data_IF_567475249503
#
_entry.id   IF_567475249503
#
_cell.length_a   1.000
_cell.length_b   1.000
_cell.length_c   1.000
_cell.angle_alpha   90.00
_cell.angle_beta   90.00
_cell.angle_gamma   90.00
#
_symmetry.space_group_name_H-M   'P 1'
#
loop_
_entity.id
_entity.type
_entity.pdbx_description
1 polymer ?
#
# COMPACT_ATOMS: atom_id res chain seq x y z
N UNK A 1 8.22 0.47 -38.12
CA UNK A 1 8.72 0.86 -36.73
C UNK A 1 8.58 0.15 -35.56
N UNK A 2 9.40 -0.13 -34.41
CA UNK A 2 8.74 -1.38 -33.18
C UNK A 2 8.22 -0.14 -32.17
N UNK A 3 7.36 -1.13 -31.92
CA UNK A 3 5.72 0.15 -30.67
C UNK A 3 7.08 0.34 -29.60
N UNK A 4 6.70 1.00 -28.72
CA UNK A 4 7.18 0.94 -27.14
C UNK A 4 6.79 -0.35 -26.41
N UNK A 5 5.58 -0.64 -26.80
CA UNK A 5 4.86 -2.34 -26.36
C UNK A 5 6.29 -3.14 -26.88
N UNK A 6 6.68 -3.05 -27.95
CA UNK A 6 7.89 -4.09 -28.72
C UNK A 6 9.09 -4.25 -28.05
N UNK A 7 9.57 -3.06 -27.49
CA UNK A 7 10.53 -2.43 -26.37
C UNK A 7 10.87 -3.31 -24.95
N UNK A 8 9.10 -3.09 -24.53
CA UNK A 8 9.01 -3.49 -23.07
C UNK A 8 9.00 -5.14 -23.11
N UNK A 9 8.79 -5.91 -24.22
CA UNK A 9 8.72 -7.25 -24.33
C UNK A 9 10.18 -7.61 -23.29
N UNK A 10 9.70 -8.63 -22.68
CA UNK A 10 10.51 -9.34 -21.71
C UNK A 10 10.02 -9.39 -20.26
N UNK A 11 11.06 -9.78 -19.62
CA UNK A 11 11.21 -9.45 -17.78
C UNK A 11 12.18 -8.88 -17.64
N UNK A 12 11.57 -7.91 -16.70
CA UNK A 12 12.37 -6.87 -15.85
C UNK A 12 12.19 -7.56 -14.19
N UNK A 13 13.08 -6.45 -13.70
CA UNK A 13 13.70 -6.62 -11.98
C UNK A 13 13.33 -5.41 -11.95
N UNK A 14 12.72 -5.89 -10.34
CA UNK A 14 12.43 -4.06 -9.25
C UNK A 14 13.47 -3.97 -9.17
N UNK A 15 14.23 -3.00 -9.52
CA UNK A 15 15.50 -2.39 -8.68
C UNK A 15 15.09 -1.31 -7.70
N UNK A 16 13.95 -0.76 -8.17
CA UNK A 16 13.84 0.69 -6.88
C UNK A 16 12.08 0.77 -6.94
N UNK A 17 11.69 0.83 -5.57
CA UNK A 17 10.14 1.42 -5.65
C UNK A 17 10.21 1.95 -4.35
N UNK A 18 9.22 3.18 -4.86
CA UNK A 18 8.79 4.28 -4.25
C UNK A 18 7.25 4.58 -4.13
N UNK A 19 6.73 5.07 -2.93
CA UNK A 19 5.22 5.17 -2.66
C UNK A 19 5.25 5.88 -1.66
N UNK A 20 4.43 6.75 -2.38
CA UNK A 20 4.05 7.73 -1.13
C UNK A 20 5.14 8.71 -0.52
N UNK A 21 6.18 8.99 -1.07
CA UNK A 21 7.73 9.99 -1.02
C UNK A 21 8.44 8.64 0.00
N UNK A 22 8.02 7.29 -0.01
CA UNK A 22 8.61 6.50 0.79
C UNK A 22 9.39 5.47 0.11
N UNK A 23 11.20 5.67 -0.32
CA UNK A 23 11.81 4.50 -0.77
C UNK A 23 11.30 3.36 0.06
N UNK A 24 11.21 2.20 -0.45
CA UNK A 24 10.73 1.03 0.14
C UNK A 24 12.28 0.21 -0.44
N UNK A 25 12.34 -0.83 0.89
CA UNK A 25 12.88 -2.18 0.58
C UNK A 25 12.56 -2.54 -0.50
N UNK A 26 14.09 -3.36 -0.85
CA UNK A 26 13.94 -3.94 -2.07
C UNK A 26 13.29 -5.35 -1.82
N UNK A 27 12.54 -6.15 -2.69
CA UNK A 27 11.76 -7.22 -2.49
C UNK A 27 12.27 -8.35 -3.34
N UNK A 28 12.80 -9.02 -3.11
CA UNK A 28 14.12 -10.50 -3.63
C UNK A 28 13.10 -10.86 -4.66
N UNK A 29 13.33 -11.42 -5.64
CA UNK A 29 12.46 -11.95 -7.09
C UNK A 29 11.24 -10.96 -7.57
N UNK A 30 11.24 -9.57 -7.20
CA UNK A 30 10.32 -8.99 -7.74
C UNK A 30 10.99 -8.38 -9.41
N UNK A 31 9.82 -9.32 -9.83
CA UNK A 31 9.73 -8.51 -11.44
C UNK A 31 8.41 -8.12 -11.97
N UNK A 32 8.20 -7.96 -13.31
CA UNK A 32 7.58 -7.58 -14.36
C UNK A 32 7.55 -8.51 -15.54
N UNK A 33 6.97 -9.32 -15.43
CA UNK A 33 6.88 -9.68 -17.26
C UNK A 33 6.21 -9.38 -17.82
N UNK A 34 6.48 -8.78 -19.56
CA UNK A 34 5.51 -8.17 -20.22
C UNK A 34 5.98 -9.30 -21.34
N UNK A 35 4.38 -9.60 -21.85
CA UNK A 35 4.34 -10.63 -23.18
C UNK A 35 2.89 -10.74 -23.92
N UNK A 36 3.24 -10.32 -25.29
CA UNK A 36 2.43 -9.20 -25.80
C UNK A 36 1.83 -8.12 -24.97
N UNK A 37 0.14 -7.70 -25.31
CA UNK A 37 -0.13 -6.60 -24.45
C UNK A 37 -0.80 -7.14 -23.13
N UNK A 38 0.16 -7.83 -22.07
CA UNK A 38 0.15 -8.52 -20.96
C UNK A 38 1.15 -8.28 -19.99
N UNK A 39 0.73 -7.95 -19.46
CA UNK A 39 1.70 -8.38 -17.85
C UNK A 39 1.49 -9.11 -16.78
N UNK A 40 2.63 -9.47 -16.29
CA UNK A 40 2.30 -10.52 -15.14
C UNK A 40 3.38 -9.71 -14.23
N UNK A 41 2.83 -9.34 -12.44
CA UNK A 41 3.93 -8.71 -12.07
C UNK A 41 3.96 -9.79 -10.30
N UNK A 42 4.92 -10.18 -10.18
CA UNK A 42 5.90 -11.17 -9.55
C UNK A 42 6.50 -10.81 -8.25
N UNK A 43 6.44 -11.56 -7.23
CA UNK A 43 7.85 -11.51 -6.03
C UNK A 43 7.65 -10.23 -5.12
N UNK A 44 6.05 -9.62 -5.55
CA UNK A 44 5.67 -8.11 -4.45
C UNK A 44 4.63 -8.80 -3.80
N UNK A 45 4.39 -9.60 -3.15
CA UNK A 45 3.32 -10.76 -2.69
C UNK A 45 2.65 -11.55 -3.40
N UNK A 46 1.40 -11.00 -3.85
CA UNK A 46 0.46 -11.71 -5.21
C UNK A 46 0.87 -11.87 -6.20
N UNK A 47 0.59 -12.64 -7.47
CA UNK A 47 0.93 -12.60 -8.53
C UNK A 47 -0.22 -11.42 -9.01
N UNK A 48 -0.03 -10.44 -9.52
CA UNK A 48 -1.10 -10.00 -10.68
C UNK A 48 -1.02 -9.87 -11.92
N UNK A 49 -2.17 -9.85 -12.72
CA UNK A 49 -2.05 -10.50 -13.88
C UNK A 49 -2.68 -8.80 -14.80
N UNK A 50 -2.51 -8.89 -15.63
CA UNK A 50 -3.25 -7.51 -16.66
C UNK A 50 -2.83 -7.44 -18.05
N UNK A 51 -3.67 -6.65 -18.80
CA UNK A 51 -3.55 -6.19 -19.63
C UNK A 51 -2.84 -4.70 -19.86
N UNK A 52 -2.09 -4.51 -20.26
CA UNK A 52 -1.36 -3.21 -20.74
C UNK A 52 -1.61 -2.33 -21.81
N UNK A 53 -2.05 -1.32 -21.38
CA UNK A 53 -2.33 -0.24 -22.53
C UNK A 53 -1.68 0.73 -22.63
N UNK A 54 -0.81 1.07 -23.72
CA UNK A 54 0.12 2.23 -24.02
C UNK A 54 0.04 3.67 -24.89
N UNK A 55 0.06 4.56 -24.61
CA UNK A 55 0.25 5.26 -25.64
C UNK A 55 1.56 6.44 -25.54
N UNK A 56 1.69 5.99 -26.34
CA UNK A 56 3.32 6.25 -26.52
C UNK A 56 3.44 8.08 -27.14
N UNK A 57 2.44 8.51 -27.82
CA UNK A 57 2.45 9.74 -28.31
C UNK A 57 2.28 11.47 -27.22
N UNK A 58 1.90 10.52 -25.98
CA UNK A 58 1.89 11.72 -25.33
C UNK A 58 3.25 11.76 -24.13
N UNK A 59 3.08 13.16 -23.79
CA UNK A 59 4.28 13.89 -23.48
C UNK A 59 3.45 14.47 -21.65
N UNK A 60 4.24 13.55 -20.87
CA UNK A 60 5.17 11.86 -20.94
C UNK A 60 4.36 10.98 -21.06
N UNK A 61 4.77 10.17 -21.66
CA UNK A 61 4.16 8.48 -22.23
C UNK A 61 3.16 8.41 -21.16
N UNK A 62 2.14 7.77 -21.95
CA UNK A 62 1.00 7.05 -20.87
C UNK A 62 1.04 5.59 -21.13
N UNK A 63 0.81 5.09 -20.08
CA UNK A 63 0.98 3.68 -19.88
C UNK A 63 -0.68 3.11 -18.82
N UNK A 64 -1.61 2.56 -19.49
CA UNK A 64 -2.67 1.52 -18.64
C UNK A 64 -2.21 0.33 -18.01
N UNK A 65 -2.64 -0.01 -16.47
CA UNK A 65 -2.75 -1.56 -16.44
C UNK A 65 -4.08 -2.02 -16.20
N UNK A 66 -4.57 -2.48 -16.76
CA UNK A 66 -5.94 -3.35 -16.14
C UNK A 66 -5.84 -4.64 -15.58
N UNK A 67 -5.82 -5.13 -14.71
CA UNK A 67 -6.06 -6.07 -13.94
C UNK A 67 -7.13 -7.26 -14.01
N UNK A 68 -6.71 -8.28 -14.58
CA UNK A 68 -7.91 -9.49 -15.42
C UNK A 68 -7.05 -10.83 -14.09
N UNK A 69 -6.29 -10.53 -13.04
CA UNK A 69 -6.06 -11.37 -12.36
C UNK A 69 -6.10 -10.82 -10.95
N UNK A 70 -5.78 -11.53 -9.76
CA UNK A 70 -4.78 -11.15 -8.24
C UNK A 70 -6.17 -10.54 -7.76
N UNK A 71 -5.84 -10.34 -6.12
CA UNK A 71 -7.12 -9.06 -5.47
C UNK A 71 -7.07 -7.83 -6.02
N UNK A 72 -6.52 -7.20 -7.03
CA UNK A 72 -6.75 -6.02 -7.61
C UNK A 72 -7.73 -6.67 -9.29
N UNK A 73 -8.49 -7.81 -9.39
CA UNK A 73 -9.11 -7.51 -10.49
C UNK A 73 -10.17 -6.76 -11.04
N UNK A 74 -10.69 -6.08 -12.34
CA UNK A 74 -11.34 -5.19 -12.45
C UNK A 74 -10.98 -3.90 -12.38
N UNK A 75 -9.90 -3.52 -11.44
CA UNK A 75 -9.54 -2.34 -11.59
C UNK A 75 -8.37 -1.69 -12.82
N UNK A 76 -8.27 -0.43 -12.66
CA UNK A 76 -7.14 -0.06 -13.70
C UNK A 76 -6.29 0.89 -12.97
N UNK A 77 -5.03 1.11 -13.11
CA UNK A 77 -3.83 2.08 -12.77
C UNK A 77 -3.60 2.96 -13.64
N UNK A 78 -3.73 4.10 -13.78
CA UNK A 78 -2.87 5.29 -14.54
C UNK A 78 -1.89 5.74 -14.71
N UNK A 79 -0.62 6.03 -15.35
CA UNK A 79 0.47 5.75 -15.09
C UNK A 79 1.42 6.38 -16.61
N UNK A 80 2.52 6.73 -15.97
CA UNK A 80 3.34 7.45 -17.37
C UNK A 80 4.76 6.28 -17.46
N UNK A 81 4.95 6.80 -18.21
CA UNK A 81 6.63 5.82 -18.05
C UNK A 81 7.52 6.04 -18.97
N UNK A 82 8.67 5.71 -19.12
CA UNK A 82 10.11 6.44 -19.19
C UNK A 82 10.43 5.12 -19.56
N UNK A 83 11.23 5.08 -20.83
CA UNK A 83 12.15 3.67 -20.69
C UNK A 83 13.43 3.36 -21.95
N UNK A 84 14.69 3.26 -21.53
CA UNK A 84 15.79 3.42 -22.11
C UNK A 84 15.97 2.27 -22.43
N UNK A 85 17.66 1.22 -22.84
CA UNK A 85 17.98 0.27 -22.86
C UNK A 85 17.09 -0.62 -22.39
N UNK A 86 17.90 -0.63 -21.29
CA UNK A 86 18.00 -2.04 -20.33
C UNK A 86 17.36 -0.97 -19.03
N UNK A 87 16.80 0.40 -19.04
CA UNK A 87 16.10 0.67 -17.68
C UNK A 87 14.83 1.36 -18.47
N UNK A 88 13.58 0.43 -17.14
CA UNK A 88 12.38 1.16 -17.13
C UNK A 88 11.87 1.73 -16.30
N UNK A 89 11.40 3.16 -16.29
CA UNK A 89 10.65 3.41 -15.19
C UNK A 89 9.30 3.86 -15.32
N UNK A 90 8.59 3.59 -14.14
CA UNK A 90 7.28 3.79 -14.15
C UNK A 90 6.49 4.71 -13.20
N UNK A 91 5.72 5.22 -13.38
CA UNK A 91 4.94 5.97 -12.56
C UNK A 91 3.41 5.83 -12.83
N UNK A 92 3.02 4.83 -11.40
CA UNK A 92 1.09 4.85 -11.47
C UNK A 92 0.92 5.57 -10.63
N UNK A 93 -0.63 5.98 -10.90
CA UNK A 93 -1.50 5.76 -9.72
C UNK A 93 -1.77 4.76 -9.08
N UNK A 94 -2.03 3.93 -8.46
CA UNK A 94 -2.51 2.84 -7.66
C UNK A 94 -3.66 2.92 -7.25
N UNK A 95 -4.55 4.37 -6.75
CA UNK A 95 -5.62 4.36 -6.54
C UNK A 95 -6.40 5.79 -7.25
N UNK A 96 -7.44 5.88 -7.28
CA UNK A 96 -7.97 6.91 -7.95
C UNK A 96 -7.92 6.99 -9.68
N UNK A 97 -8.29 8.35 -10.03
CA UNK A 97 -8.31 8.36 -11.12
C UNK A 97 -7.68 9.39 -11.93
N UNK A 98 -6.99 9.93 -11.00
CA UNK A 98 -5.87 11.02 -12.09
C UNK A 98 -4.66 10.28 -12.33
N UNK A 99 -4.23 10.34 -13.40
CA UNK A 99 -3.26 10.31 -14.28
C UNK A 99 -1.68 11.11 -13.52
N UNK A 100 -0.60 10.16 -12.98
CA UNK A 100 0.80 11.30 -12.61
C UNK A 100 0.77 12.21 -14.13
N UNK A 101 2.03 13.38 -13.64
CA UNK A 101 2.19 13.99 -14.63
C UNK A 101 3.75 14.45 -14.54
N UNK A 102 4.30 13.92 -13.66
CA UNK A 102 6.03 13.92 -13.49
C UNK A 102 6.19 12.24 -12.72
N UNK A 103 7.52 12.02 -12.64
CA UNK A 103 8.34 10.93 -11.97
C UNK A 103 8.46 11.19 -10.86
N UNK A 104 7.90 11.65 -9.93
CA UNK A 104 7.98 11.61 -8.62
C UNK A 104 6.61 11.15 -7.66
N UNK A 105 6.65 10.65 -6.50
CA UNK A 105 6.08 10.52 -5.18
C UNK A 105 5.69 11.62 -4.38
N UNK A 106 4.86 11.89 -3.44
CA UNK A 106 4.45 12.78 -2.75
C UNK A 106 3.55 11.76 -1.67
N UNK A 107 3.69 12.32 -0.46
CA UNK A 107 3.17 11.33 0.80
C UNK A 107 1.58 11.99 0.58
N UNK A 108 0.45 10.76 0.51
CA UNK A 108 -0.73 10.42 0.20
C UNK A 108 -1.23 10.49 -0.82
N UNK A 109 -0.44 10.51 -2.13
CA UNK A 109 -1.19 10.71 -3.61
C UNK A 109 -1.41 9.74 -4.12
N UNK A 110 -1.37 8.44 -3.68
CA UNK A 110 -1.18 6.63 -3.61
C UNK A 110 -0.36 6.41 -5.22
N UNK A 111 0.64 7.73 -5.67
CA UNK A 111 1.42 7.26 -6.71
C UNK A 111 2.68 6.41 -6.24
N UNK A 112 2.94 5.20 -6.77
CA UNK A 112 4.28 4.49 -7.54
C UNK A 112 5.30 4.97 -8.14
N UNK A 113 6.38 5.02 -7.61
CA UNK A 113 7.87 5.03 -8.80
C UNK A 113 8.07 4.17 -8.72
N UNK A 114 8.16 3.48 -9.45
CA UNK A 114 9.06 2.15 -9.90
C UNK A 114 10.27 2.24 -10.83
N UNK A 115 11.36 2.03 -10.76
CA UNK A 115 12.93 1.54 -11.28
C UNK A 115 12.67 0.03 -11.96
N UNK A 116 12.99 -0.44 -13.48
CA UNK A 116 12.88 -1.61 -12.96
C UNK A 116 14.20 -1.49 -14.45
N UNK A 117 14.91 -2.75 -14.13
CA UNK A 117 16.05 -3.33 -14.99
C UNK A 117 15.64 -4.49 -15.89
N UNK A 118 16.22 -4.47 -16.86
CA UNK A 118 16.40 -5.76 -17.95
C UNK A 118 16.83 -7.33 -17.10
N UNK A 119 15.96 -8.07 -17.24
CA UNK A 119 16.24 -9.34 -16.74
C UNK A 119 18.11 -9.92 -17.31
N UNK A 120 18.60 -10.20 -16.65
CA UNK A 120 19.95 -10.42 -17.17
C UNK A 120 21.46 -9.70 -17.11
N UNK A 121 20.79 -8.51 -17.09
CA UNK A 121 21.76 -6.87 -16.84
C UNK A 121 22.11 -6.76 -15.62
N UNK A 122 21.67 -7.08 -14.33
CA UNK A 122 22.14 -7.41 -13.39
C UNK A 122 22.97 -7.65 -13.07
N UNK A 123 23.47 -9.01 -13.68
CA UNK A 123 25.04 -9.30 -13.36
C UNK A 123 26.68 -8.71 -13.67
N UNK A 124 26.31 -7.46 -13.60
CA UNK A 124 27.19 -6.23 -14.56
C UNK A 124 27.71 -5.16 -13.42
N UNK A 125 26.37 -4.67 -12.94
CA UNK A 125 27.02 -3.89 -12.00
C UNK A 125 26.62 -4.09 -10.53
N UNK A 126 27.47 -4.71 -9.69
CA UNK A 126 28.46 -4.18 -9.09
C UNK A 126 27.55 -4.30 -7.19
N UNK A 127 27.42 -5.46 -6.36
CA UNK A 127 27.65 -5.27 -5.36
C UNK A 127 28.15 -3.78 -4.36
N UNK A 128 27.88 -2.84 -4.22
CA UNK A 128 28.06 -1.73 -2.86
C UNK A 128 26.94 -0.87 -2.52
N UNK A 129 26.61 -1.38 -1.39
CA UNK A 129 25.92 -1.11 0.23
C UNK A 129 26.25 0.37 0.38
N UNK A 130 25.60 0.78 0.95
CA UNK A 130 25.84 1.11 2.26
C UNK A 130 24.40 1.01 3.63
N UNK A 131 23.72 -0.10 4.00
CA UNK A 131 23.02 -0.34 4.36
C UNK A 131 22.91 0.25 6.21
N UNK A 132 24.06 0.97 6.74
CA UNK A 132 24.61 1.05 8.20
C UNK A 132 23.63 2.76 8.70
N UNK A 133 24.23 4.14 7.47
CA UNK A 133 23.78 5.32 7.89
C UNK A 133 22.33 4.85 8.04
N UNK A 134 21.19 4.85 7.25
CA UNK A 134 19.76 4.55 6.62
C UNK A 134 19.16 3.77 7.88
N UNK A 135 19.52 3.18 8.33
CA UNK A 135 18.39 2.34 9.90
C UNK A 135 18.66 3.53 10.99
N UNK A 136 19.34 4.16 11.38
CA UNK A 136 19.93 5.37 12.29
C UNK A 136 18.79 6.27 12.47
N UNK A 137 19.17 6.84 11.28
CA UNK A 137 17.78 8.14 10.53
C UNK A 137 16.62 7.56 10.77
N UNK A 138 16.00 6.35 10.47
CA UNK A 138 15.08 5.87 9.92
C UNK A 138 13.87 5.90 11.55
N UNK A 139 15.39 5.28 12.55
CA UNK A 139 14.74 5.13 13.89
C UNK A 139 14.89 6.49 14.22
N UNK A 140 15.46 7.52 14.34
CA UNK A 140 15.56 8.60 14.89
C UNK A 140 14.17 9.77 14.31
N UNK A 141 13.65 9.68 13.22
CA UNK A 141 12.56 9.81 12.42
C UNK A 141 11.37 9.70 12.91
N UNK A 142 11.38 8.22 13.33
CA UNK A 142 10.16 7.34 13.81
C UNK A 142 9.91 7.80 15.44
N UNK A 143 10.76 7.79 16.27
CA UNK A 143 10.36 8.78 17.43
C UNK A 143 10.55 10.26 17.18
N UNK A 144 10.57 11.38 16.62
CA UNK A 144 10.36 12.69 16.26
C UNK A 144 8.72 13.09 15.99
N UNK A 145 7.72 11.78 15.60
CA UNK A 145 6.83 11.93 15.04
C UNK A 145 5.60 11.27 16.14
N UNK A 146 5.82 10.62 16.93
CA UNK A 146 5.28 10.15 18.34
C UNK A 146 5.00 11.29 19.43
N UNK A 147 3.55 11.62 19.49
CA UNK A 147 3.13 11.82 20.55
C UNK A 147 2.99 11.16 21.51
N UNK A 148 1.97 11.53 23.05
CA UNK A 148 2.53 10.52 24.05
C UNK A 148 2.09 8.79 23.82
N UNK A 149 2.60 8.27 24.58
CA UNK A 149 2.18 6.62 23.79
C UNK A 149 1.33 6.19 24.37
N UNK A 150 0.57 5.52 23.37
CA UNK A 150 -1.08 5.22 23.64
C UNK A 150 -0.91 3.47 24.15
N UNK A 151 -2.08 3.11 24.69
CA UNK A 151 -2.53 1.70 24.89
C UNK A 151 -2.26 0.78 23.69
N UNK A 152 -2.46 1.44 22.13
CA UNK A 152 -2.58 1.01 20.91
C UNK A 152 -0.87 0.92 20.54
N UNK A 153 0.07 1.29 21.29
CA UNK A 153 1.45 1.29 20.79
C UNK A 153 2.03 -0.03 20.27
N UNK A 154 2.80 -0.20 19.00
CA UNK A 154 3.49 -0.95 18.60
C UNK A 154 3.21 -1.52 17.17
N UNK A 155 4.03 -2.69 17.06
CA UNK A 155 3.63 -2.86 15.35
C UNK A 155 2.61 -4.40 15.68
N UNK A 156 2.01 -4.53 14.53
CA UNK A 156 0.41 -5.09 14.56
C UNK A 156 0.70 -6.28 13.81
N UNK A 157 -0.29 -7.67 14.00
CA UNK A 157 -0.35 -8.09 12.36
C UNK A 157 -1.93 -8.42 12.49
N UNK A 158 -2.46 -8.58 11.60
CA UNK A 158 -3.90 -8.38 11.29
C UNK A 158 -4.09 -10.38 11.54
N UNK A 159 -5.03 -10.73 12.39
CA UNK A 159 -5.93 -12.15 12.40
C UNK A 159 -7.08 -12.03 11.73
N UNK A 160 -7.92 -10.97 12.03
CA UNK A 160 -8.80 -10.77 10.70
C UNK A 160 -9.51 -9.63 10.40
N UNK A 161 -10.06 -9.58 9.24
CA UNK A 161 -10.67 -8.27 8.99
C UNK A 161 -12.40 -8.32 7.89
N UNK A 162 -13.11 -7.80 8.69
CA UNK A 162 -14.35 -7.70 7.76
C UNK A 162 -14.64 -6.04 7.24
N UNK A 163 -14.55 -5.83 6.18
CA UNK A 163 -15.14 -4.96 5.31
C UNK A 163 -16.56 -5.12 4.81
N UNK A 164 -17.87 -3.83 4.95
CA UNK A 164 -19.05 -4.06 4.50
C UNK A 164 -19.76 -5.37 4.49
N UNK A 165 -19.56 -6.24 5.30
CA UNK A 165 -19.65 -7.77 5.53
C UNK A 165 -18.86 -8.58 4.78
N UNK A 166 -18.08 -8.32 4.54
CA UNK A 166 -17.21 -9.37 3.39
C UNK A 166 -15.95 -9.38 4.02
N UNK A 167 -15.48 -10.82 4.41
CA UNK A 167 -14.61 -11.23 4.92
C UNK A 167 -13.32 -11.21 4.36
N UNK A 168 -12.22 -10.81 4.87
CA UNK A 168 -10.85 -10.85 4.44
C UNK A 168 -10.80 -11.79 3.76
N UNK A 169 -9.86 -12.28 2.67
CA UNK A 169 -9.59 -13.38 2.38
C UNK A 169 -8.31 -13.85 3.29
N UNK A 170 -8.00 -14.80 3.50
CA UNK A 170 -6.74 -15.38 4.50
C UNK A 170 -5.27 -14.73 3.99
N UNK A 171 -5.50 -15.04 2.56
CA UNK A 171 -4.18 -14.41 2.27
C UNK A 171 -3.81 -12.54 2.04
N UNK A 172 -4.82 -12.04 2.18
CA UNK A 172 -4.67 -10.25 2.06
C UNK A 172 -4.44 -10.14 3.81
N UNK A 173 -5.35 -11.45 4.85
CA UNK A 173 -4.58 -10.97 6.61
C UNK A 173 -3.72 -11.27 6.52
N UNK A 174 -2.86 -12.37 5.85
CA UNK A 174 -0.97 -12.54 6.25
C UNK A 174 -0.06 -11.64 6.04
N UNK A 175 -0.62 -10.59 4.64
CA UNK A 175 -0.19 -9.51 4.67
C UNK A 175 -0.38 -8.12 5.29
N UNK A 176 -1.72 -7.87 5.97
CA UNK A 176 -1.62 -6.89 6.64
C UNK A 176 -1.04 -6.31 7.96
N UNK A 177 -0.61 -5.42 8.07
CA UNK A 177 0.13 -4.78 9.18
C UNK A 177 -0.09 -3.56 9.62
N UNK A 178 -0.33 -3.34 11.11
CA UNK A 178 -0.49 -2.12 11.39
C UNK A 178 0.47 -1.77 12.71
N UNK A 179 1.35 -0.02 12.48
CA UNK A 179 1.99 0.39 13.12
C UNK A 179 1.58 1.33 13.65
N UNK A 180 1.52 1.20 14.93
CA UNK A 180 1.34 2.42 15.93
C UNK A 180 2.13 2.85 17.05
N UNK A 181 2.47 4.22 16.92
CA UNK A 181 3.59 5.00 17.19
C UNK A 181 2.56 6.52 17.96
N UNK A 182 2.51 6.66 18.88
CA UNK A 182 1.71 8.01 19.57
C UNK A 182 0.84 7.90 19.32
N UNK A 183 0.37 8.84 18.59
CA UNK A 183 -1.07 9.22 18.33
C UNK A 183 -1.37 8.83 16.92
N UNK A 184 -0.46 8.56 16.07
CA UNK A 184 -0.45 7.57 14.78
C UNK A 184 -0.24 6.43 14.67
N UNK A 185 -1.14 6.10 13.58
CA UNK A 185 -1.53 4.84 13.08
C UNK A 185 -1.24 4.48 11.85
N UNK A 186 -1.00 3.53 11.00
CA UNK A 186 -1.04 2.91 10.01
C UNK A 186 -0.88 1.85 9.62
N UNK A 187 -2.14 1.61 9.09
CA UNK A 187 -1.96 -0.12 8.58
C UNK A 187 -1.70 -0.26 7.04
N UNK A 188 -1.06 -1.26 6.50
CA UNK A 188 -0.59 -1.78 5.42
C UNK A 188 -1.28 -2.88 5.18
N UNK A 189 -1.71 -3.26 3.72
CA UNK A 189 -1.81 -4.42 2.98
C UNK A 189 -0.72 -4.95 1.98
N UNK A 190 0.39 -5.12 2.86
CA UNK A 190 1.60 -5.70 1.86
C UNK A 190 2.36 -4.19 0.99
N UNK A 191 2.32 -3.72 -0.13
CA UNK A 191 2.99 -2.59 -0.39
C UNK A 191 2.01 -0.93 0.31
N UNK A 192 0.05 -1.34 -0.53
CA UNK A 192 -0.61 -0.38 -0.34
C UNK A 192 -0.42 -0.01 1.57
N UNK A 193 -0.57 1.43 1.48
CA UNK A 193 -1.49 1.79 2.91
C UNK A 193 -2.78 1.49 2.56
N UNK A 194 -3.44 1.07 3.90
CA UNK A 194 -4.95 0.81 3.83
C UNK A 194 -5.70 2.55 4.52
N UNK A 195 -4.80 2.30 5.47
CA UNK A 195 -5.26 3.52 6.57
C UNK A 195 -3.88 4.79 6.70
N UNK A 196 -3.86 5.72 7.18
CA UNK A 196 -2.86 5.79 8.24
C UNK A 196 -3.44 7.49 8.68
N UNK A 197 -3.87 7.15 9.57
CA UNK A 197 -5.03 8.17 10.67
C UNK A 197 -4.01 8.81 11.62
N UNK A 198 -4.48 9.48 11.96
CA UNK A 198 -4.01 10.33 13.64
C UNK A 198 -5.40 10.03 14.44
N UNK A 199 -5.43 9.67 15.66
CA UNK A 199 -6.56 9.07 16.61
C UNK A 199 -6.94 9.54 18.38
N UNK A 200 -7.46 9.73 18.75
CA UNK A 200 -7.45 9.83 20.06
C UNK A 200 -8.62 8.32 20.62
N UNK A 201 -8.27 8.41 21.91
CA UNK A 201 -8.70 7.17 22.63
C UNK A 201 -9.72 7.88 23.93
N UNK A 202 -11.15 7.25 23.98
CA UNK A 202 -11.75 7.66 24.98
C UNK A 202 -11.85 6.05 25.83
N UNK A 203 -11.57 6.04 26.81
CA UNK A 203 -11.65 4.66 28.18
C UNK A 203 -12.64 4.78 28.80
N UNK A 204 -12.76 5.86 29.16
CA UNK A 204 -14.55 6.08 30.08
C UNK A 204 -15.97 4.98 29.81
N UNK A 205 -16.03 4.69 28.35
CA UNK A 205 -16.92 4.34 27.52
C UNK A 205 -16.52 2.68 27.46
N UNK A 206 -17.44 1.35 27.43
CA UNK A 206 -17.47 0.35 26.65
C UNK A 206 -18.20 0.15 26.00
N UNK A 207 -17.71 -0.56 24.57
CA UNK A 207 -16.62 -1.06 24.44
C UNK A 207 -16.28 0.81 24.34
N UNK A 208 -14.49 1.06 24.69
CA UNK A 208 -13.58 2.07 24.28
C UNK A 208 -13.78 2.72 22.76
N UNK A 209 -13.91 3.89 22.78
CA UNK A 209 -14.21 5.09 21.64
C UNK A 209 -12.91 5.32 21.24
N UNK A 210 -12.51 5.02 19.87
CA UNK A 210 -11.48 5.59 19.17
C UNK A 210 -12.01 6.33 17.99
N UNK A 211 -11.52 7.58 17.15
CA UNK A 211 -11.70 8.61 16.42
C UNK A 211 -10.57 9.19 15.46
N UNK A 212 -10.80 8.46 14.40
CA UNK A 212 -9.71 9.18 13.50
C UNK A 212 -9.87 10.28 12.37
N UNK A 213 -8.30 10.58 12.40
CA UNK A 213 -8.53 12.06 11.44
C UNK A 213 -7.57 10.71 10.34
N UNK A 214 -8.30 10.37 9.01
CA UNK A 214 -7.51 9.86 7.87
C UNK A 214 -6.40 11.07 7.28
N UNK A 215 -5.31 10.46 7.53
CA UNK A 215 -4.02 11.43 6.54
C UNK A 215 -4.01 10.39 5.53
N UNK A 216 -3.90 9.12 4.78
CA UNK A 216 -4.33 8.50 3.44
C UNK A 216 -4.85 7.41 3.46
N UNK A 217 -4.48 6.80 2.42
CA UNK A 217 -5.71 5.80 1.84
C UNK A 217 -7.50 6.02 1.61
N UNK A 218 -7.98 5.12 0.92
CA UNK A 218 -9.48 4.95 0.67
C UNK A 218 -10.23 6.92 1.16
N UNK A 219 -10.20 6.53 2.65
CA UNK A 219 -10.98 7.62 3.27
C UNK A 219 -10.25 9.32 3.84
N UNK A 220 -9.43 9.45 2.71
CA UNK A 220 -8.19 10.08 2.94
C UNK A 220 -9.09 11.56 3.56
N UNK A 221 -8.36 12.31 4.18
CA UNK A 221 -9.26 13.78 4.52
C UNK A 221 -10.61 13.64 5.39
N UNK A 222 -11.19 12.41 5.84
CA UNK A 222 -12.35 11.98 6.58
C UNK A 222 -12.07 11.70 7.80
N UNK A 223 -12.68 12.12 8.90
CA UNK A 223 -12.94 11.25 10.14
C UNK A 223 -13.83 10.47 9.87
N UNK A 224 -13.46 9.30 10.49
CA UNK A 224 -14.11 8.18 11.15
C UNK A 224 -14.38 7.84 12.99
N UNK A 225 -15.89 7.29 13.24
CA UNK A 225 -15.52 6.91 14.71
C UNK A 225 -15.97 5.68 14.47
N UNK A 226 -15.14 5.14 15.67
CA UNK A 226 -15.14 3.43 16.16
C UNK A 226 -14.98 3.10 17.62
N UNK A 227 -14.97 1.68 17.44
CA UNK A 227 -14.39 1.28 18.68
C UNK A 227 -13.34 0.72 18.58
N UNK A 228 -12.65 0.12 20.29
CA UNK A 228 -11.91 -0.40 19.76
C UNK A 228 -11.81 -1.63 21.80
N UNK A 229 -10.81 -2.27 21.72
CA UNK A 229 -10.50 -2.69 22.46
C UNK A 229 -9.14 -3.40 22.81
N UNK A 230 -8.42 -3.76 23.92
CA UNK A 230 -7.63 -4.76 23.86
C UNK A 230 -7.72 -5.72 24.95
N UNK A 231 -7.65 -7.32 24.44
CA UNK A 231 -7.96 -7.83 25.60
C UNK A 231 -6.94 -9.32 24.94
N UNK A 232 -5.96 -9.70 26.15
CA UNK A 232 -5.90 -11.07 26.13
C UNK A 232 -4.17 -10.96 24.92
N UNK A 233 -3.89 -9.61 24.47
CA UNK A 233 -3.20 -9.30 23.87
C UNK A 233 -3.50 -8.99 22.29
N UNK A 234 -4.77 -9.55 22.30
CA UNK A 234 -5.48 -8.71 21.03
C UNK A 234 -6.26 -7.56 20.83
N UNK A 235 -5.70 -6.99 19.87
CA UNK A 235 -6.55 -5.97 19.43
C UNK A 235 -7.75 -5.67 18.33
N UNK A 236 -8.91 -5.10 18.78
CA UNK A 236 -9.91 -5.17 17.79
C UNK A 236 -10.02 -3.87 17.82
N UNK A 237 -10.73 -3.87 16.45
CA UNK A 237 -11.30 -1.93 16.03
C UNK A 237 -12.37 -2.13 14.91
N UNK A 238 -13.43 -1.49 15.42
CA UNK A 238 -14.57 -1.53 14.72
C UNK A 238 -14.79 0.01 14.14
N UNK A 239 -14.71 0.11 12.54
CA UNK A 239 -15.01 1.62 12.58
C UNK A 239 -16.12 1.82 11.60
N UNK A 240 -17.15 2.57 11.70
CA UNK A 240 -17.96 2.94 10.86
C UNK A 240 -17.55 3.83 9.67
N UNK A 241 -18.01 3.99 8.37
CA UNK A 241 -17.81 4.75 7.33
C UNK A 241 -17.72 5.87 7.79
N UNK A 242 -16.88 6.94 6.65
CA UNK A 242 -16.75 8.25 7.06
C UNK A 242 -18.30 8.78 7.36
N UNK A 243 -17.81 10.08 8.40
CA UNK A 243 -19.24 10.38 8.75
C UNK A 243 -20.56 9.75 9.46
N UNK A 244 -20.04 8.71 9.56
CA UNK A 244 -21.45 7.54 10.01
C UNK A 244 -21.47 7.35 11.75
N UNK A 245 -22.14 7.43 12.23
CA UNK A 245 -22.23 6.63 13.57
C UNK A 245 -21.60 5.79 13.67
N UNK A 246 -20.77 6.45 15.34
CA UNK A 246 -20.18 5.69 16.09
C UNK A 246 -20.33 4.21 15.93
N UNK A 247 -20.32 2.44 15.70
CA UNK A 247 -20.07 1.73 16.41
C UNK A 247 -20.48 1.05 17.61
N UNK A 248 -21.84 0.75 18.14
CA UNK A 248 -22.05 0.05 19.16
C UNK A 248 -21.62 -1.61 19.92
N UNK A 249 -21.18 -2.02 18.85
CA UNK A 249 -20.67 -4.01 18.66
C UNK A 249 -19.77 -3.87 17.94
N UNK A 250 -18.54 -5.11 18.09
CA UNK A 250 -17.73 -5.54 17.10
C UNK A 250 -17.83 -6.56 16.05
N UNK A 251 -18.74 -5.47 15.12
CA UNK A 251 -19.78 -6.14 13.85
C UNK A 251 -19.66 -5.61 12.53
N UNK A 252 -19.12 -5.71 11.57
CA UNK A 252 -19.52 -5.42 10.19
C UNK A 252 -20.24 -6.54 9.39
N UNK A 253 -21.75 -5.76 9.05
CA UNK A 253 -22.57 -6.54 8.46
C UNK A 253 -22.77 -6.21 6.54
N UNK A 254 -23.29 -6.77 5.52
CA UNK A 254 -23.73 -6.01 4.25
C UNK A 254 -24.22 -4.97 4.17
N UNK A 255 -23.92 -3.97 3.83
CA UNK A 255 -24.55 -2.54 3.39
C UNK A 255 -24.19 -1.30 4.96
N UNK A 256 -23.50 -1.95 5.84
CA UNK A 256 -23.22 -0.85 6.83
C UNK A 256 -22.47 0.12 6.44
N UNK A 257 -21.30 -0.27 5.62
CA UNK A 257 -20.01 0.31 5.10
C UNK A 257 -18.87 0.62 6.47
N UNK A 258 -19.53 -0.31 7.87
CA UNK A 258 -18.02 -0.41 8.68
C UNK A 258 -17.03 -1.34 8.10
N UNK A 259 -16.02 -1.44 9.16
CA UNK A 259 -14.95 -2.16 9.23
C UNK A 259 -14.67 -2.79 10.51
N UNK A 260 -14.60 -4.29 10.72
CA UNK A 260 -14.21 -4.85 11.67
C UNK A 260 -13.07 -5.03 11.79
N UNK A 261 -11.93 -5.03 12.78
CA UNK A 261 -10.63 -5.85 12.39
C UNK A 261 -9.83 -6.37 13.54
N UNK A 262 -9.70 -7.62 13.55
CA UNK A 262 -8.43 -8.32 14.91
C UNK A 262 -7.37 -8.00 14.70
N UNK A 263 -6.29 -7.90 15.94
CA UNK A 263 -4.75 -7.91 15.39
C UNK A 263 -4.22 -8.71 16.63
N UNK A 264 -3.19 -8.88 16.16
CA UNK A 264 -1.90 -9.60 17.28
C UNK A 264 -0.50 -8.86 17.33
N UNK A 265 0.03 -8.46 18.67
CA UNK A 265 1.21 -8.05 18.34
C UNK A 265 2.35 -9.18 17.41
N UNK A 266 3.08 -8.06 16.84
CA UNK A 266 4.04 -8.94 16.43
C UNK A 266 5.40 -9.05 17.35
N UNK A 267 5.65 -10.68 17.49
CA UNK A 267 6.89 -10.60 17.83
C UNK A 267 8.06 -10.10 17.61
#
# INVERSE_FOLDING_TARGET
MATDLDKLQGSWDVTSLEMDGRKMPAVPGAKIVIKGGRFTSLGMGQTYEGKIEIDQKKTPRAIDLVFTAGPQTGTRNLGIYTFGRDRWTLCLATYGDTRPRTFATKPGTGVALETLEREGAVTKVSKKAPAKQTASRIAKARAAEAGPVTPLEGDWKMVSGVFNGAALADNMVEWCRRTTRGGLTTVMAGPQTMVKATFTLDTSTHPHAIDYVNLAGASRGKSQAGIFEIAGGELRICMAAPGKPRPTAFASKSGDGRSMTSWKRSD
#
